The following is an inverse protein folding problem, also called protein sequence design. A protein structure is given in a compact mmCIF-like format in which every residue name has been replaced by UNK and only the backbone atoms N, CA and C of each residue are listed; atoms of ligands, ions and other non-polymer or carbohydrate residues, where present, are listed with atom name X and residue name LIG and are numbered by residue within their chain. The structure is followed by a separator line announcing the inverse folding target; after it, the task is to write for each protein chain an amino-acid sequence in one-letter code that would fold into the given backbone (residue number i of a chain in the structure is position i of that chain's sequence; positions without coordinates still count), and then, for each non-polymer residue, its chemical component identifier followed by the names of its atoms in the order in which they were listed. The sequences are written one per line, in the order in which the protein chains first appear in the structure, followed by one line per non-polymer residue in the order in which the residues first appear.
data_IF_271297620630
#
_entry.id   IF_271297620630
#
_cell.length_a   1.000
_cell.length_b   1.000
_cell.length_c   1.000
_cell.angle_alpha   90.00
_cell.angle_beta   90.00
_cell.angle_gamma   90.00
#
_symmetry.space_group_name_H-M   'P 1'
#
loop_
_entity.id
_entity.type
_entity.pdbx_description
1 polymer ?
#
# COMPACT_ATOMS: atom_id res chain seq x y z
N UNK A 1 3.90 2.83 7.46
CA UNK A 1 3.34 0.95 7.77
C UNK A 1 2.07 1.15 8.20
N UNK A 2 2.18 -0.33 7.61
CA UNK A 2 0.69 -0.81 7.62
C UNK A 2 0.19 -2.25 8.78
N UNK A 3 -0.27 -2.50 9.08
CA UNK A 3 -1.27 -3.63 9.79
C UNK A 3 -1.55 -4.81 8.63
N UNK A 4 -0.93 -5.96 8.39
CA UNK A 4 -1.78 -7.17 7.80
C UNK A 4 -1.88 -7.99 8.68
N UNK A 5 -3.11 -8.58 8.53
CA UNK A 5 -4.03 -9.62 9.36
C UNK A 5 -4.07 -10.65 8.38
N UNK A 6 -2.93 -11.94 8.93
CA UNK A 6 -3.35 -13.06 7.86
C UNK A 6 -3.37 -13.75 9.35
N UNK A 7 -4.66 -14.58 8.89
CA UNK A 7 -4.90 -16.37 9.43
C UNK A 7 -4.15 -16.97 9.68
N UNK A 8 -3.28 -17.36 8.71
CA UNK A 8 -2.53 -18.43 8.46
C UNK A 8 -0.85 -17.93 8.00
N UNK A 9 -0.52 -16.78 7.93
CA UNK A 9 0.36 -16.64 8.05
C UNK A 9 1.17 -16.93 6.69
N UNK A 10 0.35 -16.71 5.42
CA UNK A 10 1.00 -17.16 4.42
C UNK A 10 1.26 -15.98 3.34
N UNK A 11 1.21 -14.74 3.82
CA UNK A 11 1.10 -13.61 2.86
C UNK A 11 2.72 -13.78 1.86
N UNK A 12 2.47 -13.46 0.95
CA UNK A 12 3.61 -13.28 0.22
C UNK A 12 4.40 -12.33 0.03
N UNK A 13 3.68 -11.03 -0.29
CA UNK A 13 4.14 -9.71 -0.77
C UNK A 13 2.73 -9.03 -0.56
N UNK A 14 3.24 -7.62 -0.93
CA UNK A 14 2.12 -6.15 -0.76
C UNK A 14 2.65 -5.74 -2.02
N UNK A 15 1.72 -5.08 -2.71
CA UNK A 15 1.66 -3.73 -3.68
C UNK A 15 0.76 -2.23 -3.05
N UNK A 16 2.21 -1.47 -3.06
CA UNK A 16 1.64 -0.34 -2.92
C UNK A 16 1.41 0.88 -3.55
N UNK A 17 0.27 1.08 -3.23
CA UNK A 17 -0.50 2.34 -4.20
C UNK A 17 -0.15 3.80 -3.89
N UNK A 18 0.18 4.76 -4.21
CA UNK A 18 -0.23 5.88 -4.45
C UNK A 18 -0.41 7.21 -5.22
N UNK A 19 -1.07 8.08 -4.52
CA UNK A 19 -1.33 9.21 -5.84
C UNK A 19 -2.01 10.23 -4.85
N UNK A 20 -1.86 11.67 -6.11
CA UNK A 20 -2.63 12.70 -5.25
C UNK A 20 -4.23 12.68 -5.53
N UNK A 21 -4.69 11.63 -6.24
CA UNK A 21 -6.16 11.51 -6.47
C UNK A 21 -6.77 9.70 -5.76
N UNK A 22 -7.85 10.00 -4.87
CA UNK A 22 -7.97 8.89 -4.35
C UNK A 22 -8.63 8.09 -5.06
N UNK A 23 -9.35 8.28 -6.59
CA UNK A 23 -9.53 7.32 -7.50
C UNK A 23 -8.50 6.83 -8.53
N UNK A 24 -7.53 7.70 -8.37
CA UNK A 24 -6.55 7.36 -9.33
C UNK A 24 -5.28 7.51 -8.93
N UNK A 25 -4.55 6.50 -7.80
CA UNK A 25 -3.50 5.39 -7.80
C UNK A 25 -3.09 5.18 -8.90
N UNK A 26 -1.27 5.38 -8.67
CA UNK A 26 -0.47 4.02 -9.09
C UNK A 26 0.29 3.45 -8.52
N UNK A 27 0.64 2.32 -9.12
CA UNK A 27 1.25 0.91 -8.28
C UNK A 27 2.82 1.86 -8.39
N UNK A 28 3.53 2.06 -6.58
CA UNK A 28 4.62 2.84 -6.51
C UNK A 28 5.48 2.03 -6.58
N UNK A 29 5.24 0.14 -5.62
CA UNK A 29 6.00 -0.33 -5.06
C UNK A 29 5.37 -2.05 -5.62
N UNK A 30 6.01 -3.20 -5.99
CA UNK A 30 5.37 -4.31 -6.40
C UNK A 30 6.05 -5.30 -5.40
N UNK A 31 5.63 -6.31 -5.08
CA UNK A 31 6.53 -7.78 -4.63
C UNK A 31 7.31 -6.95 -3.38
N UNK A 32 6.43 -5.97 -2.38
CA UNK A 32 7.05 -5.73 -1.02
C UNK A 32 7.08 -6.56 -0.06
N UNK A 33 7.56 -7.15 0.64
CA UNK A 33 7.55 -8.09 1.31
C UNK A 33 7.80 -7.80 2.93
N UNK A 34 7.94 -6.45 3.37
CA UNK A 34 7.93 -5.93 4.74
C UNK A 34 6.51 -5.27 4.37
N UNK A 35 5.69 -5.20 5.97
CA UNK A 35 4.92 -4.16 5.91
C UNK A 35 5.34 -2.55 6.33
N UNK A 36 6.12 -2.08 5.34
CA UNK A 36 6.62 -0.90 5.53
C UNK A 36 6.75 -0.67 3.91
N UNK A 37 6.67 1.26 3.46
CA UNK A 37 7.74 1.51 2.10
C UNK A 37 7.79 2.97 2.67
N UNK A 38 8.93 3.32 2.01
CA UNK A 38 9.16 4.59 2.00
C UNK A 38 9.47 5.53 0.62
N UNK A 39 8.64 6.34 0.53
CA UNK A 39 8.54 7.33 -1.01
C UNK A 39 9.11 8.92 -0.44
N UNK A 40 9.45 9.49 -1.32
CA UNK A 40 10.26 10.76 -1.68
C UNK A 40 8.62 11.15 -2.31
N UNK A 41 8.34 12.08 -1.85
CA UNK A 41 7.01 12.59 -2.19
C UNK A 41 7.05 14.48 -1.98
N UNK A 42 6.29 15.25 -2.82
CA UNK A 42 6.65 16.86 -2.92
C UNK A 42 5.91 16.98 -1.57
N UNK A 43 6.23 18.28 -1.10
CA UNK A 43 5.83 19.01 0.65
C UNK A 43 4.68 19.45 0.04
N UNK A 44 3.59 19.74 1.26
CA UNK A 44 2.67 20.66 1.18
C UNK A 44 1.31 19.78 0.26
N UNK A 45 1.77 18.30 -0.40
CA UNK A 45 0.49 18.07 -0.74
C UNK A 45 -0.11 16.61 -0.16
N UNK A 46 -1.37 16.54 -0.53
CA UNK A 46 -2.16 15.79 -0.01
C UNK A 46 -2.13 14.33 -0.81
N UNK A 47 -1.73 13.34 0.06
CA UNK A 47 -1.47 11.80 -0.96
C UNK A 47 -2.32 10.77 -0.45
N UNK A 48 -2.70 10.42 -1.13
CA UNK A 48 -3.96 8.80 -0.67
C UNK A 48 -2.79 7.91 -1.45
N UNK A 49 -3.36 6.73 -0.39
CA UNK A 49 -2.50 5.19 -0.41
C UNK A 49 -3.56 3.85 -0.33
N UNK A 50 -2.84 2.79 -0.86
CA UNK A 50 -3.78 1.46 -0.47
C UNK A 50 -2.63 0.62 -0.58
N UNK A 51 -3.28 -0.39 -0.09
CA UNK A 51 -2.29 -1.22 -0.19
C UNK A 51 -3.17 -2.51 -0.36
N UNK A 52 -2.45 -3.40 -1.47
CA UNK A 52 -3.53 -5.03 -1.57
C UNK A 52 -2.23 -5.69 -0.84
N UNK A 53 -2.80 -7.01 -0.15
CA UNK A 53 -1.91 -8.07 0.40
C UNK A 53 -2.16 -9.22 -0.81
N UNK A 54 -1.19 -10.08 -1.25
CA UNK A 54 -1.45 -11.13 -1.79
C UNK A 54 -0.77 -12.32 -1.49
N UNK A 55 -1.25 -13.27 -0.84
CA UNK A 55 -0.94 -14.62 -0.51
C UNK A 55 -0.20 -15.30 -1.37
N UNK A 56 0.09 -16.55 -1.12
CA UNK A 56 1.43 -17.77 -1.80
C UNK A 56 0.57 -18.18 -2.67
N UNK A 57 -0.91 -18.32 -2.86
CA UNK A 57 -1.85 -18.53 -3.93
C UNK A 57 -2.35 -18.00 -4.74
N UNK A 58 -2.15 -16.47 -4.81
CA UNK A 58 -2.17 -15.72 -5.43
C UNK A 58 -3.21 -14.97 -4.95
N UNK A 59 -4.30 -14.89 -4.18
CA UNK A 59 -5.20 -14.26 -3.91
C UNK A 59 -5.11 -12.89 -3.08
N UNK A 60 -6.24 -12.25 -3.49
CA UNK A 60 -5.51 -10.56 -3.33
C UNK A 60 -6.82 -9.99 -2.52
N UNK A 61 -6.28 -9.24 -1.50
CA UNK A 61 -6.90 -8.36 0.15
C UNK A 61 -6.70 -6.81 -0.45
N UNK A 62 -7.82 -5.89 -0.69
CA UNK A 62 -7.16 -4.51 -0.66
C UNK A 62 -7.65 -3.91 0.40
N UNK A 63 -7.08 -2.90 1.27
CA UNK A 63 -7.44 -2.26 2.30
C UNK A 63 -7.66 -1.08 2.20
N UNK A 64 -8.55 -0.41 3.41
CA UNK A 64 -9.09 1.20 2.80
C UNK A 64 -8.41 2.19 2.32
N UNK A 65 -8.80 2.93 1.72
CA UNK A 65 -7.72 4.17 1.59
C UNK A 65 -7.69 4.76 2.65
N UNK A 66 -6.39 5.59 2.60
CA UNK A 66 -5.92 6.44 3.62
C UNK A 66 -5.30 7.70 3.01
N UNK A 67 -5.13 8.31 3.40
CA UNK A 67 -4.84 9.91 3.36
C UNK A 67 -3.21 10.43 4.34
N UNK A 68 -2.36 10.98 3.76
CA UNK A 68 -1.72 12.09 4.60
C UNK A 68 -1.64 12.78 3.77
N UNK A 69 -1.32 14.39 4.70
CA UNK A 69 -0.21 15.71 4.07
C UNK A 69 1.26 15.76 4.46
N UNK A 70 1.55 16.22 3.38
CA UNK A 70 2.92 16.26 3.78
C UNK A 70 3.55 17.53 4.30
N UNK A 71 4.86 17.46 5.04
CA UNK A 71 4.72 18.47 5.58
C UNK A 71 6.83 18.97 5.79
#
# INVERSE_FOLDING_TARGET
QWTGSDLDDDIAYYQVYIGTDAAQMSLVQDNQITSSYSALLDVGQTYFWQIITVDQRGNKSQSAIKSFITS
#
